data_IF_181019134912
#
_entry.id   IF_181019134912
#
_cell.length_a   1.000
_cell.length_b   1.000
_cell.length_c   1.000
_cell.angle_alpha   90.00
_cell.angle_beta   90.00
_cell.angle_gamma   90.00
#
_symmetry.space_group_name_H-M   'P 1'
#
loop_
_entity.id
_entity.type
_entity.pdbx_description
1 polymer ?
#
# COMPACT_ATOMS: atom_id res chain seq x y z
N UNK A 1 -2.61 -18.82 -7.06
CA UNK A 1 -3.01 -18.00 -6.56
C UNK A 1 -4.25 -17.78 -5.85
N UNK A 2 -4.69 -17.64 -4.71
CA UNK A 2 -6.23 -16.97 -3.98
C UNK A 2 -5.99 -15.43 -3.49
N UNK A 3 -6.37 -14.63 -3.85
CA UNK A 3 -6.91 -13.63 -3.26
C UNK A 3 -7.92 -13.00 -2.90
N UNK A 4 -7.51 -12.94 -1.36
CA UNK A 4 -8.69 -11.60 -0.81
C UNK A 4 -8.38 -9.82 -0.56
N UNK A 5 -9.59 -9.91 -0.99
CA UNK A 5 -9.41 -8.11 -0.97
C UNK A 5 -10.09 -7.76 0.19
N UNK A 6 -9.39 -7.16 1.47
CA UNK A 6 -9.89 -6.39 2.50
C UNK A 6 -10.52 -5.13 2.81
N UNK A 7 -11.72 -5.17 2.89
CA UNK A 7 -12.89 -3.85 2.36
C UNK A 7 -13.24 -3.91 3.82
N UNK A 8 -12.46 -3.19 4.49
CA UNK A 8 -12.31 -2.70 5.81
C UNK A 8 -12.75 -0.70 6.04
N UNK A 9 -13.52 -0.28 6.59
CA UNK A 9 -13.73 0.67 7.55
C UNK A 9 -12.84 1.17 8.17
N UNK A 10 -11.82 1.52 7.74
CA UNK A 10 -10.70 2.14 8.96
C UNK A 10 -10.88 3.71 9.16
N UNK A 11 -10.56 4.19 10.05
CA UNK A 11 -10.92 5.18 11.20
C UNK A 11 -9.69 6.22 11.20
N UNK A 12 -9.64 6.80 11.26
CA UNK A 12 -8.73 8.16 10.65
C UNK A 12 -8.06 8.11 12.24
N UNK A 13 -7.23 8.20 12.44
CA UNK A 13 -6.12 8.26 13.67
C UNK A 13 -6.08 7.16 14.88
N UNK A 14 -7.52 5.94 14.54
CA UNK A 14 -7.60 4.53 14.85
C UNK A 14 -6.45 3.85 14.83
N UNK A 15 -4.98 3.84 15.22
CA UNK A 15 -4.88 2.91 14.81
C UNK A 15 -4.37 1.50 15.44
N UNK A 16 -5.17 1.62 16.28
CA UNK A 16 -5.60 0.22 17.37
C UNK A 16 -6.24 -0.66 16.62
N UNK A 17 -7.68 0.06 16.21
CA UNK A 17 -8.94 -0.21 15.68
C UNK A 17 -8.57 -1.03 14.00
N UNK A 18 -8.01 -0.36 13.74
CA UNK A 18 -8.05 -0.16 12.07
C UNK A 18 -6.95 -1.48 12.05
N UNK A 19 -5.66 -1.43 12.63
CA UNK A 19 -4.45 -2.85 12.96
C UNK A 19 -5.99 -3.99 13.14
N UNK A 20 -6.85 -4.25 14.07
CA UNK A 20 -7.34 -5.22 14.75
C UNK A 20 -7.93 -5.41 13.26
N UNK A 21 -8.70 -4.53 12.50
CA UNK A 21 -9.74 -4.96 11.09
C UNK A 21 -8.65 -5.96 10.50
N UNK A 22 -7.66 -5.01 9.94
CA UNK A 22 -6.86 -5.97 8.92
C UNK A 22 -6.72 -7.07 9.75
N UNK A 23 -5.99 -7.18 11.43
CA UNK A 23 -5.60 -8.54 11.49
C UNK A 23 -7.06 -9.85 10.93
N UNK A 24 -7.86 -9.48 11.48
CA UNK A 24 -9.21 -10.33 11.72
C UNK A 24 -9.52 -10.52 10.28
N UNK A 25 -9.52 -10.01 9.16
CA UNK A 25 -9.78 -9.58 7.85
C UNK A 25 -8.57 -10.66 6.86
N UNK A 26 -7.53 -10.66 7.58
CA UNK A 26 -6.50 -11.73 6.93
C UNK A 26 -6.29 -12.93 7.66
N UNK A 27 -6.91 -12.83 9.05
CA UNK A 27 -6.74 -14.56 9.62
C UNK A 27 -8.39 -14.81 8.99
N UNK A 28 -9.71 -14.67 8.74
CA UNK A 28 -10.07 -14.76 7.93
C UNK A 28 -10.50 -15.44 6.62
N UNK A 29 -9.24 -14.52 5.88
CA UNK A 29 -8.68 -14.74 5.03
C UNK A 29 -7.91 -15.93 4.44
N UNK A 30 -6.84 -16.00 5.40
CA UNK A 30 -6.32 -17.26 5.68
C UNK A 30 -7.23 -18.54 6.02
N UNK A 31 -8.36 -18.51 6.39
CA UNK A 31 -9.08 -19.85 7.39
C UNK A 31 -9.71 -20.18 6.02
N UNK A 32 -10.26 -19.58 4.71
CA UNK A 32 -10.59 -19.49 3.34
C UNK A 32 -9.32 -20.18 2.52
N UNK A 33 -8.32 -20.19 2.73
CA UNK A 33 -7.17 -20.55 2.00
C UNK A 33 -6.72 -19.54 1.02
N UNK A 34 -6.70 -18.31 1.43
CA UNK A 34 -6.36 -17.16 1.11
C UNK A 34 -4.99 -17.02 1.32
N UNK A 35 -4.09 -17.02 -0.23
CA UNK A 35 -2.36 -16.49 0.01
C UNK A 35 -2.15 -15.46 -0.03
N UNK A 36 -2.89 -14.47 -0.55
CA UNK A 36 -2.38 -13.08 -0.77
C UNK A 36 -3.40 -12.22 0.22
N UNK A 37 -3.61 -11.25 1.02
CA UNK A 37 -4.57 -10.12 1.61
C UNK A 37 -3.80 -9.08 1.03
N UNK A 38 -4.89 -8.52 0.12
CA UNK A 38 -4.64 -6.74 0.09
C UNK A 38 -5.24 -5.71 1.15
N UNK A 39 -5.07 -5.00 1.73
CA UNK A 39 -5.52 -4.34 2.71
C UNK A 39 -6.04 -2.50 1.91
N UNK A 40 -6.53 -1.60 2.11
CA UNK A 40 -6.94 -0.37 1.31
C UNK A 40 -5.65 0.47 1.43
N UNK A 41 -5.24 1.38 0.86
CA UNK A 41 -4.30 2.70 0.82
C UNK A 41 -4.52 3.18 2.36
N UNK A 42 -3.48 3.73 3.02
CA UNK A 42 -3.92 4.41 4.21
C UNK A 42 -4.45 3.39 5.06
N UNK A 43 -4.89 2.34 4.72
CA UNK A 43 -5.42 1.47 6.27
C UNK A 43 -5.13 1.47 7.38
N UNK A 44 -4.01 1.35 7.44
CA UNK A 44 -3.50 1.23 9.30
C UNK A 44 -3.58 2.77 9.64
N UNK A 45 -3.50 4.09 9.28
CA UNK A 45 -3.85 5.11 9.67
C UNK A 45 -5.53 5.65 9.66
N UNK A 46 -6.04 5.27 8.63
CA UNK A 46 -7.38 5.66 7.88
C UNK A 46 -6.95 6.85 6.97
N UNK A 47 -7.96 7.15 5.66
CA UNK A 47 -7.40 8.16 5.32
C UNK A 47 -8.63 9.44 4.94
N UNK A 48 -7.85 10.63 4.83
CA UNK A 48 -6.53 11.26 4.72
C UNK A 48 -6.64 11.59 5.79
N UNK A 49 -5.23 11.12 6.93
CA UNK A 49 -4.50 11.13 7.95
C UNK A 49 -4.01 12.30 8.31
N UNK A 50 -3.95 13.43 6.94
CA UNK A 50 -3.96 15.17 7.09
C UNK A 50 -2.92 15.26 7.93
N UNK A 51 -2.74 16.53 9.11
CA UNK A 51 -2.12 16.57 9.77
C UNK A 51 -1.52 16.29 10.93
N UNK A 52 -2.16 14.86 11.34
CA UNK A 52 -1.18 13.58 11.84
C UNK A 52 -0.01 12.92 11.74
N UNK A 53 0.28 13.31 10.26
CA UNK A 53 1.08 12.94 9.57
C UNK A 53 2.69 14.26 10.00
N UNK A 54 2.44 15.24 10.03
CA UNK A 54 3.03 16.49 11.37
C UNK A 54 3.78 15.61 12.49
N UNK A 55 3.17 15.13 13.08
CA UNK A 55 3.38 14.95 14.48
C UNK A 55 4.12 13.19 14.08
N UNK A 56 5.70 13.69 15.39
CA UNK A 56 6.95 11.99 14.82
C UNK A 56 6.04 10.58 15.98
N UNK A 57 5.25 11.29 16.91
CA UNK A 57 5.20 10.49 17.77
C UNK A 57 4.05 9.70 16.69
N UNK A 58 2.89 9.97 16.08
CA UNK A 58 1.66 9.41 15.31
C UNK A 58 2.65 8.52 14.12
N UNK A 59 3.54 9.36 13.77
CA UNK A 59 4.63 8.27 12.65
C UNK A 59 5.46 7.45 13.52
N UNK A 60 5.43 7.08 14.21
CA UNK A 60 6.65 5.88 15.20
C UNK A 60 5.28 5.04 15.73
N UNK A 61 4.62 5.38 16.12
CA UNK A 61 3.25 4.44 16.35
C UNK A 61 2.44 3.67 15.46
N UNK A 62 2.69 4.40 13.42
CA UNK A 62 2.40 3.79 12.60
C UNK A 62 3.12 2.80 12.57
N UNK A 63 4.42 2.65 12.55
CA UNK A 63 5.48 2.05 12.60
C UNK A 63 5.65 0.38 13.32
N UNK A 64 4.80 0.89 14.58
CA UNK A 64 5.12 -0.19 15.65
C UNK A 64 3.62 -0.81 15.48
N UNK A 65 2.94 -0.01 15.44
CA UNK A 65 1.42 -0.79 15.05
C UNK A 65 1.83 -1.58 13.50
N UNK A 66 2.42 -1.47 12.79
CA UNK A 66 2.59 -2.11 11.01
C UNK A 66 2.98 -3.34 11.85
N UNK A 67 4.28 -3.60 12.60
CA UNK A 67 4.85 -4.41 13.44
C UNK A 67 4.04 -5.46 13.81
N UNK A 68 3.10 -4.81 15.03
CA UNK A 68 2.49 -5.50 15.64
C UNK A 68 1.44 -6.50 14.89
N UNK A 69 0.95 -5.90 13.83
CA UNK A 69 0.01 -6.75 12.38
C UNK A 69 0.74 -7.71 12.47
N UNK A 70 2.16 -7.58 11.89
CA UNK A 70 3.19 -8.53 11.08
C UNK A 70 3.38 -10.03 11.87
N UNK A 71 3.68 -9.53 13.49
CA UNK A 71 3.69 -10.36 14.96
C UNK A 71 2.75 -10.86 15.04
N UNK A 72 0.98 -10.83 14.71
CA UNK A 72 -0.12 -11.08 15.06
C UNK A 72 -0.27 -12.06 14.29
N UNK A 73 0.84 -11.91 12.87
CA UNK A 73 -0.07 -13.18 11.90
C UNK A 73 1.16 -14.15 11.52
N UNK A 74 1.78 -14.08 12.74
CA UNK A 74 3.20 -15.48 12.42
C UNK A 74 2.87 -16.62 11.94
N UNK A 75 1.58 -17.02 13.01
CA UNK A 75 0.96 -18.20 13.13
C UNK A 75 -0.02 -18.35 11.63
N UNK A 76 0.06 -17.30 10.57
CA UNK A 76 -0.83 -17.78 9.41
C UNK A 76 0.20 -18.09 8.51
N UNK A 77 0.85 -19.45 8.10
CA UNK A 77 1.66 -20.26 7.77
C UNK A 77 1.39 -19.68 6.20
N UNK A 78 2.18 -19.13 5.33
CA UNK A 78 2.08 -19.23 3.73
C UNK A 78 0.97 -17.81 3.12
N UNK A 79 0.57 -17.07 4.81
CA UNK A 79 -0.12 -15.60 3.93
C UNK A 79 0.91 -14.93 4.03
N UNK A 80 0.60 -14.02 2.86
CA UNK A 80 1.22 -12.85 2.62
C UNK A 80 0.02 -12.01 2.74
N UNK A 81 0.56 -10.45 3.38
CA UNK A 81 -0.78 -9.90 3.75
C UNK A 81 0.12 -8.04 3.28
N UNK A 82 -0.75 -7.54 2.03
CA UNK A 82 -0.11 -6.07 1.56
C UNK A 82 -0.66 -5.14 2.84
N UNK A 83 -0.38 -4.22 3.37
CA UNK A 83 -0.96 -2.90 4.01
C UNK A 83 -0.79 -1.51 3.75
N UNK A 84 -1.34 -0.90 3.54
CA UNK A 84 -1.39 0.39 2.98
C UNK A 84 -1.31 1.51 4.50
N UNK A 85 -0.05 2.14 4.42
CA UNK A 85 0.11 2.84 5.50
C UNK A 85 1.37 3.80 5.43
N UNK A 86 1.53 5.26 6.72
CA UNK A 86 2.41 6.62 6.52
C UNK A 86 3.76 5.52 6.47
N UNK A 87 4.73 6.03 6.02
CA UNK A 87 5.88 5.48 6.10
C UNK A 87 7.02 6.64 6.23
N UNK A 88 8.17 6.43 7.39
CA UNK A 88 9.01 7.03 7.26
C UNK A 88 10.28 6.24 7.10
N UNK A 89 11.34 6.17 6.67
CA UNK A 89 12.48 5.40 7.14
C UNK A 89 13.33 6.08 8.24
N UNK A 90 13.50 5.30 8.78
CA UNK A 90 14.43 5.32 10.02
C UNK A 90 15.54 6.39 9.86
N UNK A 91 16.04 7.04 11.27
CA UNK A 91 17.12 7.58 11.33
C UNK A 91 18.51 7.41 11.09
N UNK A 92 18.58 6.38 10.05
CA UNK A 92 20.07 5.96 9.50
C UNK A 92 20.44 6.97 7.90
N UNK A 93 19.85 8.04 8.07
CA UNK A 93 20.72 8.84 7.86
C UNK A 93 20.35 9.36 5.59
N UNK A 94 19.53 8.57 5.35
CA UNK A 94 19.74 8.79 3.89
C UNK A 94 18.38 9.14 2.99
N UNK A 95 17.19 9.42 3.52
CA UNK A 95 16.47 10.47 2.68
C UNK A 95 16.38 11.61 3.54
N UNK A 96 16.65 12.64 3.63
CA UNK A 96 16.79 14.32 3.86
C UNK A 96 16.47 15.09 2.54
N UNK A 97 15.73 15.46 2.79
CA UNK A 97 15.61 16.69 1.67
C UNK A 97 16.86 17.64 1.75
N UNK A 98 17.68 18.20 1.00
CA UNK A 98 18.81 18.97 1.02
C UNK A 98 18.03 20.48 1.76
N UNK A 99 16.93 20.64 2.11
CA UNK A 99 16.30 22.04 2.54
C UNK A 99 15.40 22.07 3.46
N UNK A 100 15.42 20.66 4.05
CA UNK A 100 14.53 20.75 5.38
C UNK A 100 15.17 19.50 6.59
N UNK A 101 15.11 19.57 7.80
CA UNK A 101 15.85 18.50 9.03
C UNK A 101 14.91 17.45 9.08
N UNK A 102 13.79 17.56 8.45
CA UNK A 102 12.48 16.78 8.59
C UNK A 102 13.11 15.29 7.87
N UNK A 103 12.86 14.47 7.95
CA UNK A 103 12.57 13.17 7.41
C UNK A 103 11.31 13.35 6.28
N UNK A 104 11.46 12.33 5.59
CA UNK A 104 10.63 12.11 4.30
C UNK A 104 9.31 11.00 4.34
N UNK A 105 8.31 11.55 4.21
CA UNK A 105 7.23 11.12 4.59
C UNK A 105 7.11 10.12 3.52
N UNK A 106 6.17 9.13 3.57
CA UNK A 106 5.79 8.29 2.45
C UNK A 106 4.23 7.90 2.48
N UNK A 107 3.46 7.48 1.74
CA UNK A 107 2.42 7.02 1.69
C UNK A 107 2.87 5.53 0.95
N UNK A 108 3.11 4.64 1.63
CA UNK A 108 3.64 3.25 1.36
C UNK A 108 2.76 2.16 2.03
N UNK A 109 2.94 0.91 1.17
CA UNK A 109 2.45 -0.49 0.70
C UNK A 109 3.20 -1.70 1.85
N UNK A 110 3.60 -1.96 2.66
CA UNK A 110 4.28 -3.25 3.14
C UNK A 110 3.63 -4.47 2.82
N UNK A 111 4.52 -5.13 2.50
CA UNK A 111 4.34 -6.36 2.47
C UNK A 111 4.71 -6.66 3.83
N UNK A 112 3.88 -7.73 4.15
CA UNK A 112 3.53 -8.82 5.92
C UNK A 112 3.87 -10.15 5.00
N UNK A 113 4.81 -11.13 5.77
CA UNK A 113 4.81 -12.58 5.89
C UNK A 113 5.73 -13.28 7.13
N UNK A 114 5.30 -14.36 7.31
CA UNK A 114 6.18 -14.90 8.53
C UNK A 114 6.79 -14.45 9.69
N UNK A 115 5.38 -12.92 10.01
CA UNK A 115 5.36 -12.73 11.26
C UNK A 115 6.46 -11.34 10.93
N UNK A 116 6.64 -10.93 9.65
CA UNK A 116 7.68 -9.90 9.93
C UNK A 116 7.08 -8.69 8.95
N UNK A 117 7.76 -7.83 8.75
CA UNK A 117 7.55 -6.73 7.57
C UNK A 117 8.72 -7.18 6.65
N UNK A 118 8.70 -7.48 5.49
CA UNK A 118 9.58 -7.82 4.66
C UNK A 118 9.74 -6.74 3.24
N UNK A 119 9.29 -6.09 2.94
CA UNK A 119 9.33 -4.91 2.19
C UNK A 119 8.64 -4.15 2.00
N UNK A 120 8.43 -3.03 1.67
CA UNK A 120 7.84 -1.67 1.59
C UNK A 120 8.11 -1.09 0.09
N UNK A 121 6.70 -0.40 -0.33
CA UNK A 121 6.63 0.15 -1.58
C UNK A 121 6.25 1.15 -1.18
N UNK A 122 6.85 2.06 -1.70
CA UNK A 122 6.60 3.78 -1.83
C UNK A 122 5.90 4.38 -2.55
N UNK A 123 4.52 4.92 -2.63
CA UNK A 123 3.24 5.78 -3.78
C UNK A 123 4.64 6.88 -4.77
N UNK A 124 4.75 6.77 -5.99
CA UNK A 124 5.28 7.31 -7.08
C UNK A 124 4.25 8.57 -7.38
N UNK A 125 3.56 8.59 -7.61
CA UNK A 125 2.08 9.24 -7.83
C UNK A 125 1.51 9.83 -7.03
N UNK A 126 1.49 11.32 -6.35
CA UNK A 126 1.18 12.17 -5.52
C UNK A 126 -0.07 12.80 -6.55
N UNK A 127 -1.97 12.56 -6.22
CA UNK A 127 -2.48 13.36 -6.38
C UNK A 127 -2.44 14.84 -5.67
N UNK A 128 -2.70 15.51 -6.45
CA UNK A 128 -2.95 17.20 -5.39
C UNK A 128 -4.07 18.05 -6.24
N UNK A 129 -5.17 17.39 -6.36
CA UNK A 129 -6.65 18.11 -7.25
C UNK A 129 -7.35 17.68 -6.40
N UNK A 130 -8.49 18.36 -6.64
CA UNK A 130 -10.19 18.73 -6.16
C UNK A 130 -9.78 18.12 -4.37
N UNK A 131 -10.22 16.79 -3.81
CA UNK A 131 -9.66 16.53 -1.98
C UNK A 131 -8.79 15.94 -2.12
N UNK A 132 -7.53 15.62 -3.01
CA UNK A 132 -6.58 15.57 -2.17
C UNK A 132 -5.19 16.29 -2.64
N UNK A 133 -4.51 16.49 -1.47
CA UNK A 133 -3.20 17.37 -0.60
C UNK A 133 -2.28 16.69 -0.41
N UNK A 134 -2.18 14.99 -1.05
CA UNK A 134 -0.73 14.04 -1.00
C UNK A 134 0.61 14.86 -0.83
N UNK A 135 0.50 15.62 -1.49
CA UNK A 135 2.34 16.65 -1.88
C UNK A 135 2.34 17.39 -0.71
N UNK A 136 1.65 18.15 -0.18
CA UNK A 136 1.93 18.73 1.55
C UNK A 136 2.37 17.80 2.24
N UNK A 137 2.15 16.61 2.90
CA UNK A 137 2.52 15.58 3.48
C UNK A 137 3.45 14.65 3.19
N UNK A 138 3.54 13.92 1.63
CA UNK A 138 4.22 13.09 1.52
C UNK A 138 5.06 13.70 -0.06
N UNK A 139 6.41 12.29 0.07
CA UNK A 139 7.33 12.77 -0.96
C UNK A 139 6.97 11.30 -1.78
N UNK A 140 7.25 11.42 -3.44
CA UNK A 140 7.39 10.39 -3.78
C UNK A 140 8.39 9.66 -3.94
N UNK A 141 7.76 8.06 -3.79
CA UNK A 141 8.49 7.00 -3.75
C UNK A 141 9.89 7.09 -4.59
N UNK A 142 10.24 7.90 -5.63
CA UNK A 142 10.84 8.45 -6.43
C UNK A 142 11.87 9.10 -5.68
N UNK A 143 11.56 9.87 -5.02
CA UNK A 143 12.60 10.34 -4.21
C UNK A 143 13.23 9.91 -3.72
N UNK A 144 13.15 8.50 -2.87
CA UNK A 144 13.41 7.17 -2.36
C UNK A 144 14.19 6.98 -2.98
N UNK A 145 14.53 6.70 -4.09
CA UNK A 145 15.19 5.81 -5.02
C UNK A 145 14.45 4.54 -5.07
N UNK A 146 13.68 3.98 -4.73
CA UNK A 146 12.87 2.69 -4.63
C UNK A 146 12.76 1.68 -5.98
N UNK A 147 12.90 1.04 -5.89
CA UNK A 147 12.52 0.18 -7.24
C UNK A 147 11.42 -0.34 -6.85
N UNK A 148 10.24 -1.10 -7.91
CA UNK A 148 9.54 -1.13 -7.72
C UNK A 148 8.72 -2.92 -7.10
N UNK A 149 8.28 -2.96 -6.07
CA UNK A 149 8.37 -3.87 -5.53
C UNK A 149 7.28 -5.21 -5.92
N UNK A 150 8.12 -5.96 -6.75
CA UNK A 150 7.79 -7.43 -7.39
C UNK A 150 7.87 -8.43 -6.03
N UNK A 151 6.74 -9.55 -5.52
CA UNK A 151 7.13 -10.54 -4.87
C UNK A 151 6.66 -12.23 -5.55
N UNK A 152 7.49 -13.05 -4.97
CA UNK A 152 6.25 -14.44 -5.56
C UNK A 152 5.52 -14.77 -4.99
N UNK A 153 4.10 -15.00 -4.92
CA UNK A 153 3.14 -15.33 -4.29
C UNK A 153 2.64 -16.60 -4.64
N UNK A 154 2.70 -17.87 -4.25
CA UNK A 154 1.83 -19.01 -4.86
C UNK A 154 2.13 -19.17 -6.32
N UNK A 155 3.80 -18.82 -6.99
CA UNK A 155 4.25 -19.20 -8.15
C UNK A 155 3.45 -18.04 -8.56
N UNK A 156 3.08 -16.73 -8.66
CA UNK A 156 3.07 -15.42 -9.19
C UNK A 156 3.33 -14.51 -8.40
N UNK A 157 4.08 -13.79 -9.85
CA UNK A 157 4.84 -12.70 -9.50
C UNK A 157 3.66 -11.80 -9.21
N UNK A 158 3.38 -10.70 -8.28
CA UNK A 158 2.65 -9.84 -7.87
C UNK A 158 3.48 -8.84 -7.31
N UNK A 159 3.27 -7.24 -8.55
CA UNK A 159 3.29 -6.27 -8.40
C UNK A 159 2.31 -5.33 -7.49
N UNK A 160 3.36 -4.49 -6.78
CA UNK A 160 2.55 -3.18 -5.56
C UNK A 160 2.06 -2.24 -6.30
N UNK A 161 0.85 -1.23 -6.31
CA UNK A 161 0.90 -0.33 -6.88
C UNK A 161 0.24 0.49 -5.68
N UNK A 162 -0.26 1.97 -5.70
CA UNK A 162 -1.09 2.77 -4.35
C UNK A 162 -1.75 3.64 -5.46
N UNK A 163 -3.22 3.19 -5.87
CA UNK A 163 -3.88 4.34 -6.40
C UNK A 163 -4.18 5.12 -7.52
N UNK A 164 -3.30 6.14 -7.28
CA UNK A 164 -2.63 6.90 -8.18
C UNK A 164 -1.79 6.79 -9.53
N UNK A 165 -0.75 6.01 -8.59
CA UNK A 165 0.03 4.97 -9.62
C UNK A 165 -0.47 3.88 -10.75
N UNK A 166 -1.93 3.46 -11.09
CA UNK A 166 -2.27 3.26 -11.54
C UNK A 166 -2.68 4.17 -12.81
N UNK A 167 -2.95 5.08 -12.78
CA UNK A 167 -3.46 6.12 -14.26
C UNK A 167 -2.40 6.41 -14.59
N UNK A 168 -1.03 6.10 -14.23
CA UNK A 168 -0.09 6.62 -14.99
C UNK A 168 0.88 5.39 -15.27
N UNK A 169 1.40 5.65 -16.39
CA UNK A 169 2.11 4.17 -17.26
C UNK A 169 3.29 4.00 -16.83
N UNK A 170 4.21 4.88 -16.02
CA UNK A 170 5.37 4.67 -15.51
C UNK A 170 5.37 3.29 -14.15
N UNK A 171 4.72 3.30 -13.66
CA UNK A 171 4.85 2.36 -12.71
C UNK A 171 4.21 0.87 -12.58
N UNK A 172 3.07 1.18 -13.54
CA UNK A 172 2.97 -0.54 -13.72
C UNK A 172 4.47 -1.25 -14.98
N UNK A 173 4.54 -0.41 -15.63
CA UNK A 173 5.71 -0.47 -16.43
C UNK A 173 7.17 -0.52 -15.97
N UNK A 174 7.06 -0.16 -15.29
CA UNK A 174 8.45 -0.74 -14.01
C UNK A 174 7.87 -1.82 -13.09
N UNK A 175 6.65 -2.27 -12.68
CA UNK A 175 6.23 -3.75 -12.46
C UNK A 175 6.65 -5.00 -13.01
N UNK A 176 6.23 -4.29 -14.36
CA UNK A 176 6.83 -5.50 -14.74
C UNK A 176 7.68 -5.82 -15.33
N UNK A 177 8.68 -4.31 -15.76
CA UNK A 177 9.93 -5.06 -16.06
C UNK A 177 10.66 -5.62 -15.04
N UNK A 178 10.27 -5.50 -13.80
CA UNK A 178 10.80 -5.92 -12.69
C UNK A 178 10.08 -7.48 -12.53
N UNK A 179 9.18 -7.84 -13.77
CA UNK A 179 8.46 -9.10 -13.89
C UNK A 179 7.46 -9.30 -13.24
N UNK A 180 6.62 -8.55 -12.94
CA UNK A 180 5.34 -8.24 -12.14
C UNK A 180 4.22 -9.31 -13.42
N UNK A 181 3.52 -10.22 -13.00
CA UNK A 181 2.62 -10.82 -13.82
C UNK A 181 1.13 -10.46 -13.43
N UNK A 182 0.91 -9.86 -12.27
CA UNK A 182 -0.23 -9.59 -11.99
C UNK A 182 -0.19 -8.21 -11.10
N UNK A 183 -0.56 -7.44 -11.33
CA UNK A 183 -0.80 -5.84 -9.91
C UNK A 183 -1.91 -5.78 -8.80
N UNK A 184 -1.30 -5.62 -7.94
CA UNK A 184 -2.25 -5.40 -6.54
C UNK A 184 -2.32 -3.95 -6.52
N UNK A 185 -3.27 -3.43 -6.34
CA UNK A 185 -3.14 -1.83 -6.72
C UNK A 185 -4.77 -1.67 -5.56
N UNK A 186 -3.70 -0.88 -4.13
CA UNK A 186 -4.23 -0.29 -3.12
C UNK A 186 -5.68 0.60 -3.35
N UNK A 187 -6.16 1.13 -2.96
CA UNK A 187 -6.84 2.41 -3.03
C UNK A 187 -7.40 3.15 -1.77
N UNK A 188 -7.91 4.13 -1.90
CA UNK A 188 -8.89 5.41 -1.47
C UNK A 188 -9.30 5.84 -2.15
N UNK A 189 -9.64 5.68 -2.97
CA UNK A 189 -10.90 6.58 -4.07
C UNK A 189 -11.92 7.10 -3.63
N UNK A 190 -12.11 8.36 -3.50
CA UNK A 190 -13.65 8.60 -3.26
C UNK A 190 -14.71 8.02 -4.36
N UNK A 191 -15.96 7.86 -3.34
CA UNK A 191 -16.90 7.59 -4.52
C UNK A 191 -16.94 8.98 -5.61
N UNK A 192 -17.18 8.56 -6.63
CA UNK A 192 -18.19 9.29 -7.86
C UNK A 192 -18.85 8.50 -8.44
N UNK A 193 -20.34 9.21 -9.16
CA UNK A 193 -21.13 8.76 -10.43
C UNK A 193 -20.13 8.92 -11.59
N UNK A 194 -20.63 7.72 -11.65
CA UNK A 194 -20.08 7.59 -13.30
C UNK A 194 -18.49 7.18 -13.80
N UNK A 195 -17.63 7.17 -12.05
CA UNK A 195 -16.01 6.53 -12.63
C UNK A 195 -15.61 5.40 -12.48
N UNK A 196 -16.87 4.63 -12.17
CA UNK A 196 -16.57 3.00 -12.18
C UNK A 196 -16.65 2.44 -13.97
N UNK A 197 -17.04 2.63 -14.90
CA UNK A 197 -16.25 2.85 -16.47
C UNK A 197 -15.46 3.09 -16.18
N UNK A 198 -14.59 4.07 -16.46
CA UNK A 198 -13.69 4.65 -16.53
C UNK A 198 -11.87 4.33 -15.80
N UNK A 199 -12.38 4.01 -14.44
CA UNK A 199 -11.29 3.06 -13.88
C UNK A 199 -11.62 1.75 -14.28
N UNK A 200 -12.72 0.70 -14.65
CA UNK A 200 -12.25 0.05 -15.47
C UNK A 200 -11.65 -0.52 -16.66
N UNK A 201 -12.15 0.30 -17.59
CA UNK A 201 -11.44 1.07 -19.12
C UNK A 201 -10.16 1.11 -18.67
N UNK A 202 -9.25 2.01 -17.21
CA UNK A 202 -8.01 2.51 -17.48
C UNK A 202 -7.39 1.04 -17.17
N UNK A 203 -7.92 0.15 -15.88
CA UNK A 203 -7.22 -0.79 -15.35
C UNK A 203 -7.05 -2.21 -16.43
N UNK A 204 -8.62 -2.22 -17.18
CA UNK A 204 -8.33 -3.10 -18.59
C UNK A 204 -7.30 -2.65 -19.50
N UNK A 205 -6.82 -1.11 -19.38
CA UNK A 205 -6.01 -1.02 -20.59
C UNK A 205 -4.35 -1.20 -20.14
N UNK A 206 -4.18 -0.99 -18.58
CA UNK A 206 -3.07 -1.18 -17.98
C UNK A 206 -2.96 -2.86 -17.45
N UNK A 207 -3.81 -4.01 -17.79
CA UNK A 207 -3.79 -4.92 -17.44
C UNK A 207 -3.75 -6.06 -19.16
N UNK A 208 -4.50 -4.51 -20.25
CA UNK A 208 -3.76 -5.44 -21.73
C UNK A 208 -3.03 -5.20 -22.23
N UNK A 209 -2.56 -3.87 -22.07
CA UNK A 209 -0.97 -3.71 -22.54
C UNK A 209 0.62 -4.04 -22.08
N UNK A 210 0.47 -4.85 -20.97
CA UNK A 210 1.15 -4.77 -20.25
C UNK A 210 1.27 -5.66 -19.29
N UNK A 211 0.26 -7.01 -18.85
CA UNK A 211 -0.07 -7.54 -17.20
C UNK A 211 -1.08 -8.50 -17.86
N UNK A 212 -1.28 -9.72 -17.40
CA UNK A 212 -1.92 -10.95 -17.36
C UNK A 212 -3.34 -10.43 -16.56
N UNK A 213 -2.78 -9.60 -15.64
CA UNK A 213 -4.56 -9.38 -14.72
C UNK A 213 -4.07 -8.51 -13.81
N UNK A 214 -4.80 -7.53 -13.34
CA UNK A 214 -4.61 -6.61 -12.22
C UNK A 214 -6.14 -6.69 -11.08
N UNK A 215 -5.57 -6.86 -9.88
CA UNK A 215 -6.24 -6.87 -8.76
C UNK A 215 -6.78 -5.65 -8.37
N UNK A 216 -7.83 -5.34 -7.97
CA UNK A 216 -8.08 -3.93 -7.38
C UNK A 216 -8.71 -4.25 -6.03
N UNK A 217 -8.50 -3.33 -5.08
CA UNK A 217 -9.08 -3.02 -3.71
C UNK A 217 -10.10 -2.14 -3.61
#
# INVERSE_FOLDING_TARGET
>A
MKVALAQINATVGDLEGNARQIVEAARRAHAQGAHLVVAPELSLSGYPPEDLLLRPAFMRACAEALEGIARSLADCVGLQVVVGHPHQFGDRGDVRTKSTAQPLRFNAASLLAGGRVVATYCKRELPNYQVFDERRYFASGRDAGQSPLVFDCAGTRVGVLICEDAWFDEPAAGAKAAGAQVLAVLNASPFHLDKAGEREARMAERAYARLSKVFRH
#
